data_IF_659901984588
#
_entry.id   IF_659901984588
#
_cell.length_a   1.000
_cell.length_b   1.000
_cell.length_c   1.000
_cell.angle_alpha   90.00
_cell.angle_beta   90.00
_cell.angle_gamma   90.00
#
_symmetry.space_group_name_H-M   'P 1'
#
loop_
_entity.id
_entity.type
_entity.pdbx_description
1 polymer ?
#
# COMPACT_ATOMS: atom_id res chain seq x y z
N UNK A 1 8.78 -10.77 14.73
CA UNK A 1 8.14 -11.24 13.44
C UNK A 1 9.37 -11.03 12.67
N UNK A 2 9.66 -12.31 11.98
CA UNK A 2 11.10 -12.34 11.69
C UNK A 2 11.14 -12.68 9.92
N UNK A 3 11.27 -11.38 9.22
CA UNK A 3 10.92 -11.88 7.93
C UNK A 3 12.35 -12.29 6.86
N UNK A 4 11.68 -13.68 6.36
CA UNK A 4 12.93 -14.51 5.37
C UNK A 4 13.77 -13.35 4.49
N UNK A 5 14.46 -12.79 4.16
CA UNK A 5 14.98 -12.26 3.24
C UNK A 5 16.58 -12.38 2.70
N UNK A 6 16.22 -12.08 1.37
CA UNK A 6 17.99 -12.62 0.97
C UNK A 6 18.25 -11.65 0.10
N UNK A 7 19.61 -10.94 0.05
CA UNK A 7 20.07 -10.11 -0.97
C UNK A 7 20.76 -10.83 -2.61
N UNK A 8 20.07 -9.92 -3.63
CA UNK A 8 20.55 -10.31 -4.68
C UNK A 8 21.98 -9.32 -4.81
N UNK A 9 23.51 -9.52 -5.13
CA UNK A 9 24.55 -8.81 -5.21
C UNK A 9 25.39 -8.82 -6.47
N UNK A 10 25.26 -7.61 -6.92
CA UNK A 10 26.12 -7.40 -8.13
C UNK A 10 27.65 -7.87 -8.16
N UNK A 11 28.59 -7.83 -8.92
CA UNK A 11 29.77 -8.02 -9.25
C UNK A 11 30.50 -7.21 -8.36
N UNK A 12 29.96 -6.48 -7.66
CA UNK A 12 30.67 -5.35 -7.09
C UNK A 12 30.96 -5.71 -5.85
N UNK A 13 29.96 -6.44 -5.22
CA UNK A 13 29.25 -6.90 -4.03
C UNK A 13 28.35 -6.06 -3.60
N UNK A 14 28.30 -5.29 -4.06
CA UNK A 14 26.22 -4.60 -3.48
C UNK A 14 25.27 -5.07 -3.68
N UNK A 15 24.59 -4.79 -3.10
CA UNK A 15 23.01 -5.19 -2.63
C UNK A 15 22.27 -4.35 -3.75
N UNK A 16 21.70 -5.01 -4.64
CA UNK A 16 20.57 -4.35 -5.62
C UNK A 16 19.58 -4.68 -5.70
N UNK A 17 19.27 -6.01 -5.20
CA UNK A 17 18.11 -6.28 -4.84
C UNK A 17 17.55 -7.37 -3.63
N UNK A 18 15.90 -7.24 -2.93
CA UNK A 18 15.67 -8.20 -2.00
C UNK A 18 14.81 -9.06 -2.26
N UNK A 19 15.15 -10.52 -2.56
CA UNK A 19 13.73 -11.31 -2.40
C UNK A 19 13.70 -11.42 -0.93
N UNK A 20 12.33 -11.91 -1.19
CA UNK A 20 11.00 -12.06 -0.55
C UNK A 20 10.23 -13.23 -0.70
N UNK A 21 9.38 -13.91 0.41
CA UNK A 21 8.05 -14.24 0.15
C UNK A 21 7.01 -13.48 -0.44
N UNK A 22 6.00 -13.84 -1.23
CA UNK A 22 5.29 -13.03 -2.08
C UNK A 22 4.53 -12.35 -1.01
N UNK A 23 3.85 -13.50 0.29
CA UNK A 23 2.92 -12.68 1.46
C UNK A 23 3.28 -11.95 1.99
N UNK A 24 5.02 -11.85 2.44
CA UNK A 24 5.38 -11.01 3.01
C UNK A 24 5.78 -9.24 2.43
N UNK A 25 5.61 -9.85 0.89
CA UNK A 25 6.05 -8.62 0.33
C UNK A 25 4.49 -7.96 -0.06
N UNK A 26 3.23 -8.48 -0.45
CA UNK A 26 2.30 -8.27 -0.28
C UNK A 26 1.70 -7.70 1.25
N UNK A 27 2.27 -8.17 1.95
CA UNK A 27 1.65 -7.50 3.43
C UNK A 27 2.50 -5.84 3.58
N UNK A 28 3.39 -5.95 2.74
CA UNK A 28 4.40 -4.72 3.11
C UNK A 28 3.13 -3.82 1.80
N UNK A 29 3.06 -4.02 0.92
CA UNK A 29 2.47 -3.10 0.22
C UNK A 29 1.30 -2.93 0.89
N UNK A 30 0.46 -3.78 1.17
CA UNK A 30 -1.35 -3.24 2.06
C UNK A 30 -0.83 -2.67 3.18
N UNK A 31 0.65 -2.49 4.03
CA UNK A 31 0.60 -1.50 5.00
C UNK A 31 0.92 0.02 4.11
N UNK A 32 1.78 0.60 3.29
CA UNK A 32 2.08 1.47 2.94
C UNK A 32 0.71 1.90 2.15
N UNK A 33 0.38 0.78 1.04
CA UNK A 33 -1.07 1.71 0.10
C UNK A 33 -2.10 2.07 1.19
N UNK A 34 -2.11 1.25 2.49
CA UNK A 34 -3.44 1.74 3.57
C UNK A 34 -3.43 3.10 4.17
N UNK A 35 -1.70 2.92 4.93
CA UNK A 35 -1.28 4.03 5.09
C UNK A 35 -1.90 5.54 4.20
N UNK A 36 -1.15 5.39 2.87
CA UNK A 36 -1.24 6.49 1.77
C UNK A 36 -2.55 6.80 1.73
N UNK A 37 -3.64 5.77 1.61
CA UNK A 37 -5.02 5.82 1.33
C UNK A 37 -5.77 6.91 2.97
N UNK A 38 -5.18 5.83 3.64
CA UNK A 38 -5.90 7.15 4.86
C UNK A 38 -5.29 8.78 5.00
N UNK A 39 -4.17 8.97 4.59
CA UNK A 39 -3.48 10.07 4.24
C UNK A 39 -4.09 11.01 3.16
N UNK A 40 -4.44 10.46 1.92
CA UNK A 40 -5.42 10.55 1.03
C UNK A 40 -6.67 11.57 1.15
N UNK A 41 -7.38 10.28 1.80
CA UNK A 41 -8.99 10.92 2.35
C UNK A 41 -8.83 11.48 3.67
N UNK A 42 -7.84 11.88 4.05
CA UNK A 42 -7.65 12.92 5.37
C UNK A 42 -7.57 14.36 4.71
N UNK A 43 -6.74 14.65 3.77
CA UNK A 43 -6.59 15.58 2.72
C UNK A 43 -7.20 16.47 2.00
N UNK A 44 -8.65 15.12 1.82
CA UNK A 44 -9.53 15.34 0.84
C UNK A 44 -10.40 16.55 1.94
N UNK A 45 -10.86 17.18 1.13
CA UNK A 45 -11.91 18.31 1.92
C UNK A 45 -12.98 18.01 1.14
N UNK A 46 -13.36 17.32 0.06
CA UNK A 46 -14.95 16.67 -0.28
C UNK A 46 -15.72 16.72 0.77
N UNK A 47 -17.03 16.98 0.71
CA UNK A 47 -18.35 16.38 1.60
C UNK A 47 -17.95 14.90 2.05
N UNK A 48 -18.43 15.03 3.28
CA UNK A 48 -19.02 13.14 3.60
C UNK A 48 -20.50 13.34 3.16
N UNK A 49 -20.79 12.24 2.40
CA UNK A 49 -22.16 11.56 2.06
C UNK A 49 -22.58 10.59 3.10
N UNK A 50 -23.45 10.41 2.97
CA UNK A 50 -24.14 9.39 3.97
C UNK A 50 -24.57 8.44 2.77
N UNK A 51 -25.02 7.13 3.17
CA UNK A 51 -25.41 5.70 2.10
C UNK A 51 -25.95 6.50 1.12
N UNK A 52 -27.32 7.32 1.75
CA UNK A 52 -28.49 7.63 0.74
C UNK A 52 -28.28 8.49 -0.27
N UNK A 53 -27.39 9.39 0.05
CA UNK A 53 -27.09 10.83 -0.60
C UNK A 53 -25.99 9.83 -1.88
N UNK A 54 -25.23 9.10 -1.29
CA UNK A 54 -23.72 8.32 -1.79
C UNK A 54 -24.53 7.79 -3.25
N UNK A 55 -25.28 6.77 -2.56
CA UNK A 55 -26.09 6.56 -3.39
C UNK A 55 -26.78 6.88 -4.72
N UNK A 56 -27.21 7.94 -4.05
CA UNK A 56 -27.96 8.94 -5.48
C UNK A 56 -26.94 9.96 -6.17
N UNK A 57 -26.00 10.00 -5.78
CA UNK A 57 -24.85 10.72 -6.51
C UNK A 57 -24.18 9.49 -7.26
N UNK A 58 -23.74 8.36 -7.24
CA UNK A 58 -23.31 7.37 -8.30
C UNK A 58 -24.26 6.77 -9.29
N UNK A 59 -25.90 6.86 -8.70
CA UNK A 59 -26.56 6.54 -9.49
C UNK A 59 -26.67 7.77 -10.83
N UNK A 60 -26.29 8.52 -11.63
CA UNK A 60 -25.85 9.31 -12.37
C UNK A 60 -25.27 8.41 -13.65
#
# INVERSE_FOLDING_TARGET
MEFKRQYIVNEDSQRVAVQLDIDTFEKIENVLENYALVQLINADSSEILNFEEAKKYYAR
#
